data_IF_115344941618
#
_entry.id   IF_115344941618
#
_cell.length_a   1.000
_cell.length_b   1.000
_cell.length_c   1.000
_cell.angle_alpha   90.00
_cell.angle_beta   90.00
_cell.angle_gamma   90.00
#
_symmetry.space_group_name_H-M   'P 1'
#
loop_
_entity.id
_entity.type
_entity.pdbx_description
1 polymer ?
#
# COMPACT_ATOMS: atom_id res chain seq x y z
N UNK A 1 -25.38 -9.65 -15.21
CA UNK A 1 -24.57 -9.52 -13.62
C UNK A 1 -23.24 -9.47 -14.72
N UNK A 2 -22.30 -8.52 -14.11
CA UNK A 2 -21.22 -8.28 -14.41
C UNK A 2 -20.24 -9.09 -13.47
N UNK A 3 -19.61 -10.05 -13.42
CA UNK A 3 -18.34 -10.72 -12.65
C UNK A 3 -17.39 -9.58 -12.19
N UNK A 4 -17.64 -9.12 -11.07
CA UNK A 4 -16.48 -8.75 -10.64
C UNK A 4 -15.07 -9.14 -10.48
N UNK A 5 -14.33 -8.71 -10.89
CA UNK A 5 -12.95 -9.84 -11.38
C UNK A 5 -12.24 -9.35 -9.78
N UNK A 6 -11.89 -10.50 -9.36
CA UNK A 6 -11.46 -10.35 -8.24
C UNK A 6 -9.48 -9.82 -8.34
N UNK A 7 -10.26 -8.62 -6.96
CA UNK A 7 -9.26 -8.06 -7.11
C UNK A 7 -7.57 -8.68 -6.44
N UNK A 8 -6.93 -8.87 -6.42
CA UNK A 8 -5.44 -9.29 -6.60
C UNK A 8 -4.18 -8.66 -6.18
N UNK A 9 -4.43 -8.26 -4.88
CA UNK A 9 -3.14 -6.36 -4.93
C UNK A 9 -2.12 -7.59 -5.15
N UNK A 10 -0.98 -6.76 -5.56
CA UNK A 10 0.53 -6.65 -5.39
C UNK A 10 1.21 -6.69 -4.35
N UNK A 11 1.57 -7.49 -3.25
CA UNK A 11 1.96 -7.08 -1.77
C UNK A 11 3.06 -5.57 -1.91
N UNK A 12 4.30 -5.55 -2.80
CA UNK A 12 4.92 -5.08 -2.85
C UNK A 12 4.15 -3.71 -3.10
N UNK A 13 3.12 -3.39 -3.77
CA UNK A 13 2.57 -2.62 -4.01
C UNK A 13 1.68 -1.70 -2.77
N UNK A 14 1.17 -2.64 -2.13
CA UNK A 14 0.31 -2.25 -0.47
C UNK A 14 1.84 -2.12 0.16
N UNK A 15 3.11 -3.00 0.53
CA UNK A 15 4.02 -2.21 1.09
C UNK A 15 4.73 -0.82 1.09
N UNK A 16 4.64 -0.56 -0.29
CA UNK A 16 5.16 0.97 -0.75
C UNK A 16 3.74 2.08 -0.03
N UNK A 17 2.96 1.68 -0.32
CA UNK A 17 1.44 2.43 -0.14
C UNK A 17 1.71 2.79 1.33
N UNK A 18 1.78 1.64 2.54
CA UNK A 18 1.48 1.77 3.49
C UNK A 18 2.81 2.59 4.70
N UNK A 19 3.91 1.67 4.20
CA UNK A 19 5.32 2.32 4.36
C UNK A 19 5.45 4.19 4.30
N UNK A 20 4.97 4.66 2.84
CA UNK A 20 4.80 6.29 2.71
C UNK A 20 3.83 6.40 3.46
N UNK A 21 2.45 6.22 4.04
CA UNK A 21 2.00 6.62 5.10
C UNK A 21 2.45 6.46 6.18
N UNK A 22 3.33 5.84 6.89
CA UNK A 22 3.90 5.38 8.08
C UNK A 22 4.82 6.87 8.11
N UNK A 23 5.68 6.87 7.18
CA UNK A 23 6.60 8.13 6.63
C UNK A 23 5.77 9.54 6.95
N UNK A 24 4.41 9.93 6.99
CA UNK A 24 3.73 10.74 7.38
C UNK A 24 3.32 11.41 5.80
N UNK A 25 4.08 10.75 4.77
CA UNK A 25 3.77 11.05 3.44
C UNK A 25 2.38 10.93 2.86
N UNK A 26 1.95 12.48 1.63
CA UNK A 26 1.02 12.57 1.64
C UNK A 26 0.09 11.61 0.57
N UNK A 27 -1.61 11.40 0.49
CA UNK A 27 -1.94 10.89 -0.45
C UNK A 27 -1.04 10.95 -2.00
N UNK A 28 -0.83 12.21 -2.32
CA UNK A 28 -0.31 12.50 -4.05
C UNK A 28 1.14 11.70 -3.70
N UNK A 29 2.19 11.61 -2.73
CA UNK A 29 3.48 11.31 -2.48
C UNK A 29 3.23 9.55 -2.56
N UNK A 30 2.23 9.17 -1.72
CA UNK A 30 2.10 7.72 -1.73
C UNK A 30 1.75 6.76 -3.21
N UNK A 31 0.85 7.67 -3.60
CA UNK A 31 0.35 7.40 -5.25
C UNK A 31 1.52 7.27 -5.98
N UNK A 32 2.50 8.48 -5.91
CA UNK A 32 3.92 8.00 -6.82
C UNK A 32 4.87 6.73 -6.50
N UNK A 33 5.13 6.86 -5.18
CA UNK A 33 6.02 5.62 -4.84
C UNK A 33 5.51 4.40 -4.77
N UNK A 34 3.85 4.32 -4.63
CA UNK A 34 3.62 2.94 -5.00
C UNK A 34 3.62 2.60 -7.02
N UNK A 35 4.47 3.08 -7.86
CA UNK A 35 5.00 3.09 -8.66
C UNK A 35 3.47 2.50 -9.74
N UNK A 36 2.36 2.73 -9.66
CA UNK A 36 1.02 2.17 -10.31
C UNK A 36 0.50 3.66 -10.93
N UNK A 37 -0.10 3.82 -11.65
CA UNK A 37 -0.88 4.83 -12.08
C UNK A 37 -2.03 5.05 -10.79
N UNK A 38 -2.88 6.43 -11.10
CA UNK A 38 -3.69 6.64 -10.16
C UNK A 38 -4.97 5.95 -9.78
N UNK A 39 -5.32 5.78 -10.99
CA UNK A 39 -6.55 4.78 -10.62
C UNK A 39 -6.33 3.24 -10.08
N UNK A 40 -5.43 3.16 -10.15
CA UNK A 40 -4.61 1.52 -9.78
C UNK A 40 -5.02 2.32 -8.36
N UNK A 41 -4.17 2.82 -8.14
CA UNK A 41 -3.77 3.62 -6.46
C UNK A 41 -4.63 3.51 -6.13
N UNK A 42 -5.92 4.22 -6.69
CA UNK A 42 -7.48 4.27 -5.93
C UNK A 42 -7.76 2.77 -5.42
N UNK A 43 -7.45 2.17 -6.26
CA UNK A 43 -7.83 0.46 -5.95
C UNK A 43 -7.67 -0.03 -5.05
N UNK A 44 -6.40 0.35 -4.80
CA UNK A 44 -5.55 -0.25 -3.36
C UNK A 44 -5.55 0.71 -2.23
N UNK A 45 -5.85 1.67 -2.51
CA UNK A 45 -6.34 2.44 -1.15
C UNK A 45 -7.83 1.83 -0.54
N UNK A 46 -9.28 1.55 -1.63
CA UNK A 46 -10.12 1.21 -1.35
C UNK A 46 -9.49 -0.48 -0.69
N UNK A 47 -9.20 -1.39 -1.14
CA UNK A 47 -9.16 -2.61 -0.84
C UNK A 47 -8.07 -2.83 0.50
N UNK A 48 -7.56 -1.67 0.95
CA UNK A 48 -6.80 -1.02 2.58
C UNK A 48 -7.95 -0.81 3.20
N UNK A 49 -8.84 0.54 2.92
CA UNK A 49 -9.65 0.55 3.51
C UNK A 49 -10.89 -0.06 4.12
N UNK A 50 -11.17 -1.00 2.78
CA UNK A 50 -12.09 -2.47 3.45
C UNK A 50 -11.41 -3.37 4.41
N UNK A 51 -10.30 -3.18 4.54
CA UNK A 51 -9.35 -3.84 5.62
C UNK A 51 -9.46 -3.11 6.51
N UNK A 52 -9.51 -2.17 6.93
CA UNK A 52 -9.41 -1.19 8.06
C UNK A 52 -7.84 -1.00 8.49
N UNK A 53 -7.32 -1.02 7.52
CA UNK A 53 -5.90 -0.47 7.63
C UNK A 53 -5.56 0.94 7.01
N UNK A 54 -6.17 1.55 6.17
CA UNK A 54 -6.29 2.87 6.12
C UNK A 54 -7.65 3.88 6.35
N UNK A 55 -7.17 4.87 6.61
CA UNK A 55 -8.72 5.48 6.91
C UNK A 55 -8.40 6.87 6.39
N UNK A 56 -9.28 7.80 6.05
CA UNK A 56 -9.63 9.16 5.38
C UNK A 56 -9.24 9.35 3.95
N UNK A 57 -10.01 10.22 3.38
CA UNK A 57 -10.24 10.19 1.76
C UNK A 57 -8.94 11.20 1.37
N UNK A 58 -9.33 12.32 1.39
CA UNK A 58 -8.22 13.57 1.33
C UNK A 58 -6.96 13.60 2.17
N UNK A 59 -6.81 13.63 3.36
CA UNK A 59 -5.83 12.96 4.16
C UNK A 59 -5.56 11.78 4.43
N UNK A 60 -5.30 10.62 3.31
CA UNK A 60 -5.20 9.60 3.82
C UNK A 60 -4.26 8.96 5.34
N UNK A 61 -4.41 8.12 6.23
CA UNK A 61 -3.11 8.00 7.09
C UNK A 61 -3.77 6.64 7.48
N UNK A 62 -2.66 6.06 7.97
CA UNK A 62 -2.97 4.16 8.74
C UNK A 62 -3.28 4.59 10.46
N UNK A 63 -4.25 3.20 10.25
CA UNK A 63 -4.40 2.65 11.40
C UNK A 63 -3.89 2.02 12.47
N UNK A 64 -3.79 2.05 13.57
CA UNK A 64 -3.15 1.24 14.25
C UNK A 64 -2.54 -0.11 13.82
N UNK A 65 -3.96 -0.75 13.29
CA UNK A 65 -3.70 -2.32 12.52
C UNK A 65 -2.97 -2.16 11.17
N UNK A 66 -2.75 -0.59 10.45
CA UNK A 66 -2.31 -0.77 9.12
C UNK A 66 -0.37 -0.57 9.68
N UNK A 67 -0.52 0.36 10.58
CA UNK A 67 0.99 0.61 11.25
C UNK A 67 1.56 -1.06 11.41
N UNK A 68 1.15 -1.44 12.10
CA UNK A 68 1.48 -3.18 12.64
C UNK A 68 1.80 -3.88 11.02
N UNK A 69 0.63 -3.80 10.15
CA UNK A 69 0.86 -4.88 9.20
C UNK A 69 1.33 -3.97 8.25
N UNK A 70 2.12 -2.70 8.47
CA UNK A 70 3.30 -1.96 7.53
C UNK A 70 4.25 -2.56 7.83
N UNK A 71 4.38 -2.83 9.00
CA UNK A 71 5.66 -3.56 9.98
C UNK A 71 5.79 -4.90 9.57
N UNK A 72 5.19 -5.65 9.61
CA UNK A 72 5.31 -6.84 9.14
C UNK A 72 5.72 -7.58 7.81
N UNK A 73 4.93 -6.66 7.21
CA UNK A 73 4.93 -6.93 5.75
C UNK A 73 5.93 -6.48 5.48
N UNK A 74 7.06 -5.19 5.70
CA UNK A 74 8.03 -5.01 5.35
C UNK A 74 9.66 -5.99 5.82
N UNK A 75 9.19 -6.61 7.12
CA UNK A 75 10.16 -7.50 7.45
C UNK A 75 9.59 -8.54 7.14
N UNK A 76 8.89 -8.83 6.57
CA UNK A 76 8.43 -10.23 5.47
C UNK A 76 9.29 -10.23 4.27
N UNK A 77 8.70 -9.06 3.63
CA UNK A 77 9.47 -8.60 2.33
C UNK A 77 11.16 -9.01 2.34
N UNK A 78 11.85 -8.28 3.41
CA UNK A 78 12.98 -7.82 3.52
C UNK A 78 13.69 -9.63 3.83
N UNK A 79 13.34 -10.22 4.76
CA UNK A 79 13.31 -11.61 4.77
C UNK A 79 13.47 -12.78 3.55
N UNK A 80 12.46 -12.67 2.89
CA UNK A 80 11.67 -13.13 1.63
C UNK A 80 13.30 -12.77 0.32
N UNK A 81 13.68 -11.50 0.29
CA UNK A 81 14.22 -11.30 -1.14
C UNK A 81 15.36 -10.06 -0.68
N UNK A 82 15.57 -10.12 0.40
CA UNK A 82 16.94 -9.29 1.24
C UNK A 82 16.62 -7.92 1.23
N UNK A 83 16.01 -7.73 0.26
CA UNK A 83 15.25 -5.73 -0.37
C UNK A 83 14.51 -5.26 0.64
N UNK A 84 15.21 -3.86 0.85
CA UNK A 84 13.93 -3.37 1.50
C UNK A 84 12.56 -2.93 0.26
N UNK A 85 11.29 -2.96 1.04
CA UNK A 85 9.91 -2.69 -0.02
C UNK A 85 10.68 -1.45 -0.81
N UNK A 86 10.92 -0.17 -0.47
CA UNK A 86 10.56 0.97 -0.91
C UNK A 86 11.78 1.46 -1.95
N UNK A 87 13.14 0.28 -1.68
CA UNK A 87 14.43 0.88 -2.81
C UNK A 87 13.94 0.19 -4.38
N UNK A 88 13.08 -0.82 -4.14
CA UNK A 88 12.92 -1.70 -4.51
C UNK A 88 12.35 -1.09 -6.24
N UNK A 89 12.91 -1.19 -7.48
CA UNK A 89 12.30 -0.18 -8.89
C UNK A 89 11.33 -1.68 -9.31
N UNK A 90 10.07 -1.14 -9.42
CA UNK A 90 9.30 -1.89 -10.47
C UNK A 90 9.73 -2.07 -11.52
N UNK A 91 10.43 -3.10 -12.67
CA UNK A 91 10.57 -3.12 -13.21
C UNK A 91 9.36 -3.44 -14.99
#
# INVERSE_FOLDING_TARGET
MKKQKKFYPDLYVIAKILLSLADGRSKREAALLSGVNYNRFLQYVEYLRERGLVAGEEELRLTPKGAEAAARLAELIKELTGEEPMDVKRK
#
